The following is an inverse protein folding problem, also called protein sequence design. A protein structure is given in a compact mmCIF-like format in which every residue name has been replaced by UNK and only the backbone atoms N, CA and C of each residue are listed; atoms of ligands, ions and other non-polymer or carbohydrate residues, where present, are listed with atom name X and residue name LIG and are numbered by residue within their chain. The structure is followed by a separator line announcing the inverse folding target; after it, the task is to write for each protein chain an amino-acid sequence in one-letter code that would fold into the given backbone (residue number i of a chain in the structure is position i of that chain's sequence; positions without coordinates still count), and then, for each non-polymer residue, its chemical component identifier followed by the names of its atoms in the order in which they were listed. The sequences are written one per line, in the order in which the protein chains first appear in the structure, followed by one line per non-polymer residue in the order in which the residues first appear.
data_IF_187060897755
#
_entry.id   IF_187060897755
#
_cell.length_a   1.000
_cell.length_b   1.000
_cell.length_c   1.000
_cell.angle_alpha   90.00
_cell.angle_beta   90.00
_cell.angle_gamma   90.00
#
_symmetry.space_group_name_H-M   'P 1'
#
loop_
_entity.id
_entity.type
_entity.pdbx_description
1 polymer ?
#
# COMPACT_ATOMS: atom_id res chain seq x y z
N UNK A 1 -53.82 1.84 -4.09
CA UNK A 1 -53.14 2.43 -3.17
C UNK A 1 -52.16 0.90 -3.42
N UNK A 2 -50.89 0.40 -3.24
CA UNK A 2 -49.40 1.68 -2.88
C UNK A 2 -48.12 1.38 -3.86
N UNK A 3 -47.35 2.22 -3.82
CA UNK A 3 -46.28 1.21 -4.37
C UNK A 3 -45.43 0.67 -3.73
N UNK A 4 -44.30 -0.60 -4.05
CA UNK A 4 -42.89 -1.00 -4.21
C UNK A 4 -41.79 -0.10 -3.49
N UNK A 5 -40.92 -0.14 -2.41
CA UNK A 5 -39.94 0.19 -2.67
C UNK A 5 -39.58 -1.21 -2.56
N UNK A 6 -37.81 -1.53 -2.93
CA UNK A 6 -36.77 -2.86 -2.58
C UNK A 6 -36.40 -1.88 -2.02
N UNK A 7 -35.36 -2.51 -0.71
CA UNK A 7 -33.87 -2.63 0.03
C UNK A 7 -33.60 -3.47 0.88
N UNK A 8 -32.16 -3.77 0.72
CA UNK A 8 -31.12 -4.34 1.77
C UNK A 8 -31.27 -5.77 1.91
N UNK A 9 -30.06 -6.29 2.34
CA UNK A 9 -28.83 -5.39 2.70
C UNK A 9 -27.41 -6.61 2.64
N UNK A 10 -26.21 -5.83 2.93
CA UNK A 10 -25.00 -6.83 2.79
C UNK A 10 -24.80 -7.68 3.75
N UNK A 11 -23.61 -8.93 3.21
CA UNK A 11 -22.88 -8.48 4.12
C UNK A 11 -21.95 -10.21 3.77
N UNK A 12 -20.85 -10.34 3.75
CA UNK A 12 -20.03 -11.43 4.47
C UNK A 12 -18.55 -11.94 3.04
N UNK A 13 -17.78 -11.64 2.53
CA UNK A 13 -16.66 -11.97 3.01
C UNK A 13 -15.66 -11.55 3.80
N UNK A 14 -15.60 -11.97 5.05
CA UNK A 14 -14.50 -12.15 6.51
C UNK A 14 -13.67 -12.98 5.66
N UNK A 15 -12.61 -12.42 5.02
CA UNK A 15 -11.38 -13.73 4.93
C UNK A 15 -10.52 -13.19 6.20
N UNK A 16 -10.76 -14.12 7.01
CA UNK A 16 -9.91 -14.56 8.06
C UNK A 16 -8.44 -14.74 7.77
N UNK A 17 -7.55 -13.97 8.77
CA UNK A 17 -6.28 -13.68 8.33
C UNK A 17 -6.09 -15.30 9.14
N UNK A 18 -5.68 -16.06 8.09
CA UNK A 18 -5.31 -17.31 8.32
C UNK A 18 -4.00 -17.16 7.93
N UNK A 19 -2.89 -16.79 8.94
CA UNK A 19 -1.12 -17.50 8.42
C UNK A 19 -1.20 -18.50 7.76
N UNK A 20 -0.86 -19.02 5.95
CA UNK A 20 -0.32 -20.01 6.01
C UNK A 20 0.93 -19.94 6.63
N UNK A 21 0.75 -21.33 7.51
CA UNK A 21 1.58 -22.62 7.64
C UNK A 21 2.33 -23.21 6.00
N UNK A 22 2.93 -23.19 5.64
CA UNK A 22 3.61 -23.60 4.66
C UNK A 22 4.90 -22.93 3.79
N UNK A 23 6.02 -22.94 3.94
CA UNK A 23 7.40 -23.65 3.10
C UNK A 23 7.17 -22.25 1.94
N UNK A 24 7.10 -20.81 2.49
CA UNK A 24 7.44 -19.59 1.20
C UNK A 24 7.39 -18.22 2.30
N UNK A 25 8.48 -17.76 2.87
CA UNK A 25 7.70 -16.31 3.43
C UNK A 25 7.26 -15.48 2.38
N UNK A 26 6.21 -15.12 2.58
CA UNK A 26 5.60 -14.31 1.66
C UNK A 26 6.21 -12.54 2.16
N UNK A 27 6.89 -11.71 1.19
CA UNK A 27 7.59 -10.64 1.49
C UNK A 27 5.77 -10.27 1.68
N UNK A 28 6.11 -9.25 2.81
CA UNK A 28 5.47 -8.11 3.60
C UNK A 28 4.97 -6.44 2.75
N UNK A 29 4.91 -6.16 2.10
CA UNK A 29 4.58 -4.66 2.14
C UNK A 29 4.43 -3.80 0.82
N UNK A 30 3.55 -3.14 0.65
CA UNK A 30 3.33 -1.57 -0.08
C UNK A 30 3.09 -0.79 1.23
N UNK A 31 3.22 0.33 1.82
CA UNK A 31 3.28 0.90 3.07
C UNK A 31 3.10 2.40 2.43
N UNK A 32 1.35 2.68 1.75
CA UNK A 32 1.16 4.23 1.55
C UNK A 32 1.43 4.73 2.41
N UNK A 33 1.36 4.79 3.77
CA UNK A 33 0.62 5.81 4.75
C UNK A 33 1.43 5.85 6.26
N UNK A 34 2.60 5.33 6.33
CA UNK A 34 3.46 4.86 7.62
C UNK A 34 4.26 6.36 7.91
N UNK A 35 3.90 7.31 7.65
CA UNK A 35 4.97 8.68 8.00
C UNK A 35 4.94 8.88 9.38
N UNK A 36 3.78 8.55 10.40
CA UNK A 36 3.60 8.54 11.35
C UNK A 36 2.99 7.56 12.46
N UNK A 37 3.73 5.95 12.28
CA UNK A 37 2.91 5.08 12.65
C UNK A 37 2.85 5.29 14.70
N UNK A 38 3.63 6.26 15.40
CA UNK A 38 3.34 6.61 17.01
C UNK A 38 2.08 7.27 16.72
N UNK A 39 1.36 7.98 15.86
CA UNK A 39 0.12 8.66 15.60
C UNK A 39 -1.33 7.16 15.73
N UNK A 40 -0.55 6.25 15.59
CA UNK A 40 -1.53 4.63 14.98
C UNK A 40 -1.53 3.76 15.59
N UNK A 41 -2.07 3.53 17.50
CA UNK A 41 -1.30 2.36 18.04
C UNK A 41 -1.40 1.17 17.25
N UNK A 42 -2.37 1.11 16.45
CA UNK A 42 -2.84 -0.13 15.63
C UNK A 42 -1.48 -0.66 15.09
N UNK A 43 -1.49 0.52 14.16
CA UNK A 43 0.09 0.41 13.25
C UNK A 43 0.98 0.55 13.84
N UNK A 44 1.29 0.74 14.92
CA UNK A 44 2.32 0.67 15.52
C UNK A 44 2.96 -0.20 16.12
N UNK A 45 1.98 -1.43 16.64
CA UNK A 45 1.86 -2.35 17.28
C UNK A 45 1.64 -3.42 16.25
N UNK A 46 1.61 -3.55 14.92
CA UNK A 46 1.27 -4.48 13.82
C UNK A 46 3.04 -3.88 13.62
N UNK A 47 3.03 -3.25 13.11
CA UNK A 47 4.95 -3.27 12.76
C UNK A 47 5.83 -3.62 13.45
N UNK A 48 5.66 -3.01 14.71
CA UNK A 48 6.42 -3.64 15.72
C UNK A 48 6.43 -5.54 16.26
N UNK A 49 5.40 -6.28 15.82
CA UNK A 49 5.31 -7.48 15.76
C UNK A 49 5.75 -8.04 14.16
N UNK A 50 6.24 -7.36 13.15
CA UNK A 50 6.78 -7.76 12.39
C UNK A 50 8.62 -8.07 11.84
N UNK A 51 8.89 -8.54 11.39
CA UNK A 51 10.82 -9.01 11.51
C UNK A 51 10.95 -7.91 10.71
N UNK A 52 11.80 -7.01 10.99
CA UNK A 52 12.42 -6.08 9.75
C UNK A 52 12.25 -6.81 8.46
N UNK A 53 13.27 -7.57 8.30
CA UNK A 53 13.41 -8.03 7.13
C UNK A 53 12.20 -8.65 5.88
N UNK A 54 11.16 -8.78 6.82
CA UNK A 54 10.08 -9.06 5.88
C UNK A 54 9.59 -7.62 5.72
N UNK A 55 9.55 -6.53 6.00
CA UNK A 55 9.14 -5.36 5.40
C UNK A 55 9.61 -4.83 4.42
N UNK A 56 9.34 -4.32 3.11
CA UNK A 56 9.96 -3.52 2.29
C UNK A 56 9.03 -1.97 1.66
N UNK A 57 9.79 -1.38 0.56
CA UNK A 57 9.18 -0.32 0.68
C UNK A 57 9.16 0.03 -1.49
N UNK A 58 7.87 0.50 -1.54
CA UNK A 58 7.60 0.37 -3.35
C UNK A 58 8.51 1.81 -3.38
N UNK A 59 8.97 1.46 -4.95
CA UNK A 59 9.30 3.11 -5.54
C UNK A 59 8.74 3.44 -5.69
N UNK A 60 7.37 2.97 -5.69
CA UNK A 60 6.54 3.97 -6.73
C UNK A 60 6.28 5.24 -5.07
N UNK A 61 5.91 4.21 -4.15
CA UNK A 61 4.92 5.23 -2.67
C UNK A 61 6.43 6.00 -2.57
N UNK A 62 7.40 6.16 -2.73
CA UNK A 62 8.72 7.28 -2.35
C UNK A 62 8.39 7.70 -3.89
N UNK A 63 7.96 8.13 -4.65
CA UNK A 63 7.61 9.11 -5.66
C UNK A 63 6.18 10.12 -5.01
N UNK A 64 5.76 8.98 -4.87
CA UNK A 64 4.23 10.02 -4.42
C UNK A 64 4.29 10.84 -3.08
N UNK A 65 5.35 10.17 -2.47
CA UNK A 65 5.43 11.27 -1.02
C UNK A 65 6.40 12.55 -1.59
N UNK A 66 7.84 12.20 -2.49
CA UNK A 66 8.41 13.08 -2.61
C UNK A 66 7.31 14.33 -4.05
N UNK A 67 6.06 13.60 -4.55
CA UNK A 67 5.52 14.52 -4.83
C UNK A 67 4.67 15.48 -4.23
N UNK A 68 3.87 15.04 -3.21
CA UNK A 68 3.51 15.28 -1.85
C UNK A 68 4.00 16.39 -1.36
N UNK A 69 5.29 16.05 -0.95
CA UNK A 69 6.04 16.87 -0.70
C UNK A 69 6.86 17.91 -1.56
N UNK A 70 6.62 18.57 -2.47
CA UNK A 70 6.95 19.15 -2.88
C UNK A 70 5.61 20.16 -3.46
N UNK A 71 4.80 19.39 -3.61
CA UNK A 71 3.42 20.17 -3.36
C UNK A 71 3.25 21.40 -2.18
N UNK A 72 3.73 20.59 -1.20
CA UNK A 72 3.45 21.43 0.15
C UNK A 72 4.51 22.19 0.49
N UNK A 73 5.55 23.04 -0.32
CA UNK A 73 6.81 24.01 -0.01
C UNK A 73 6.07 25.15 -0.18
N UNK A 74 5.24 25.43 -1.37
CA UNK A 74 4.47 26.78 -0.85
C UNK A 74 3.83 26.92 0.29
N UNK A 75 2.79 26.08 0.22
CA UNK A 75 1.41 25.90 1.65
C UNK A 75 2.12 25.92 2.75
N UNK A 76 3.11 25.03 2.75
CA UNK A 76 3.20 24.77 4.64
C UNK A 76 4.95 24.13 4.12
N UNK A 77 5.94 25.09 4.09
CA UNK A 77 7.27 25.13 3.76
C UNK A 77 7.73 23.66 4.85
N UNK A 78 7.82 24.11 6.02
CA UNK A 78 7.93 23.41 7.43
C UNK A 78 7.49 22.00 7.90
N UNK A 79 6.43 22.08 6.74
CA UNK A 79 5.53 20.30 6.98
C UNK A 79 6.76 19.75 5.71
N UNK A 80 6.73 20.67 4.72
CA UNK A 80 7.32 19.77 3.35
C UNK A 80 9.13 19.64 3.82
N UNK A 81 9.78 20.41 4.93
CA UNK A 81 10.93 20.06 5.41
C UNK A 81 10.95 19.21 6.27
N UNK A 82 9.76 19.12 7.05
CA UNK A 82 10.23 17.42 7.73
C UNK A 82 9.52 16.25 6.97
N UNK A 83 8.90 16.44 5.90
CA UNK A 83 8.31 15.25 5.04
C UNK A 83 9.84 14.92 4.64
N UNK A 84 10.47 15.56 3.92
CA UNK A 84 11.94 15.47 3.33
C UNK A 84 12.67 14.83 3.78
N UNK A 85 12.68 15.36 4.70
CA UNK A 85 13.76 15.12 6.04
C UNK A 85 13.27 13.20 6.50
N UNK A 86 12.24 13.33 6.83
CA UNK A 86 11.31 11.86 7.28
C UNK A 86 11.96 10.96 5.66
N UNK A 87 11.23 10.93 4.96
CA UNK A 87 11.27 10.29 3.31
C UNK A 87 13.16 9.54 3.46
N UNK A 88 13.95 10.72 3.64
CA UNK A 88 15.43 10.46 3.39
C UNK A 88 15.86 9.71 4.41
N UNK A 89 15.45 9.71 5.64
CA UNK A 89 15.97 8.67 6.77
C UNK A 89 14.80 7.25 6.33
N UNK A 90 14.01 7.36 5.64
CA UNK A 90 13.15 6.08 5.69
C UNK A 90 14.17 5.51 4.12
N UNK A 91 14.02 6.15 3.67
CA UNK A 91 15.19 5.38 2.66
C UNK A 91 16.28 5.09 2.41
N UNK A 92 17.13 5.56 3.27
CA UNK A 92 18.21 4.93 4.37
C UNK A 92 17.98 3.65 5.22
N UNK A 93 17.15 3.36 6.02
CA UNK A 93 16.15 2.39 6.74
C UNK A 93 16.14 1.09 5.89
N UNK A 94 15.41 1.69 4.54
CA UNK A 94 15.12 0.47 3.69
C UNK A 94 15.65 -0.05 2.36
N UNK A 95 16.71 0.57 2.12
CA UNK A 95 18.48 0.90 1.43
C UNK A 95 18.17 -0.59 0.02
N UNK A 96 18.38 -2.20 1.31
CA UNK A 96 18.53 -2.82 0.52
C UNK A 96 17.00 -3.58 0.68
N UNK A 97 15.72 -3.07 0.97
CA UNK A 97 14.13 -3.64 0.62
C UNK A 97 13.65 -2.77 0.06
N UNK A 98 14.05 -1.75 -0.82
CA UNK A 98 13.38 -1.20 -1.44
C UNK A 98 12.69 -1.89 -3.13
N UNK A 99 11.76 -1.90 -3.48
CA UNK A 99 11.45 -2.57 -4.66
C UNK A 99 11.31 -1.85 -5.64
N UNK A 100 11.92 -2.62 -6.66
CA UNK A 100 12.15 -1.25 -7.89
C UNK A 100 10.53 -1.66 -8.87
N UNK A 101 10.45 -0.68 -9.40
CA UNK A 101 9.64 -1.06 -10.61
C UNK A 101 10.03 -1.63 -11.87
N UNK A 102 9.84 -2.90 -12.40
CA UNK A 102 10.06 -3.71 -13.44
C UNK A 102 9.45 -3.32 -14.37
N UNK A 103 10.19 -4.41 -15.25
CA UNK A 103 9.77 -4.41 -16.71
C UNK A 103 8.56 -5.48 -16.58
N UNK A 104 8.59 -6.47 -15.66
CA UNK A 104 7.90 -7.40 -15.18
C UNK A 104 6.51 -7.07 -14.36
N UNK A 105 6.82 -5.73 -13.69
CA UNK A 105 5.84 -5.11 -12.72
C UNK A 105 4.90 -4.36 -14.00
N UNK A 106 5.65 -3.65 -15.11
CA UNK A 106 4.62 -2.82 -16.02
C UNK A 106 3.88 -2.86 -17.05
N UNK A 107 4.51 -4.75 -17.05
CA UNK A 107 3.18 -5.54 -17.92
C UNK A 107 1.98 -6.11 -17.13
N UNK A 108 2.40 -6.46 -15.77
CA UNK A 108 0.97 -6.70 -15.31
C UNK A 108 0.38 -5.31 -15.18
N UNK A 109 0.97 -4.41 -14.30
CA UNK A 109 0.12 -2.58 -14.68
C UNK A 109 -0.59 -2.37 -16.36
N UNK A 110 -0.12 -2.63 -17.07
CA UNK A 110 -0.67 -2.75 -18.37
C UNK A 110 -1.90 -3.41 -18.09
N UNK A 111 -2.06 -4.34 -17.86
CA UNK A 111 -3.36 -5.63 -17.83
C UNK A 111 -4.30 -4.50 -16.70
N UNK A 112 -3.66 -4.39 -15.65
CA UNK A 112 -4.52 -4.38 -14.60
C UNK A 112 -5.14 -2.66 -14.82
N UNK A 113 -4.31 -1.91 -15.59
CA UNK A 113 -5.06 -0.50 -16.20
C UNK A 113 -6.12 -0.59 -17.37
N UNK A 114 -6.06 -1.68 -18.13
CA UNK A 114 -6.49 -1.77 -19.47
C UNK A 114 -7.88 -2.25 -18.63
N UNK A 115 -8.10 -3.45 -17.53
CA UNK A 115 -9.09 -3.98 -17.42
C UNK A 115 -10.05 -3.12 -16.18
N UNK A 116 -9.10 -2.11 -15.14
CA UNK A 116 -10.01 -1.25 -14.33
C UNK A 116 -10.02 0.39 -14.72
N UNK A 117 -9.46 0.54 -15.77
CA UNK A 117 -9.63 1.65 -16.63
C UNK A 117 -9.21 2.92 -15.79
N UNK A 118 -7.49 2.62 -15.28
CA UNK A 118 -6.78 3.54 -15.14
C UNK A 118 -5.59 3.65 -14.93
N UNK A 119 -4.58 4.45 -14.71
CA UNK A 119 -3.18 4.87 -15.10
C UNK A 119 -2.75 4.97 -13.58
N UNK A 120 -3.48 4.48 -12.24
CA UNK A 120 -2.75 5.07 -11.69
C UNK A 120 -1.66 4.68 -10.53
N UNK A 121 -0.99 4.92 -9.59
CA UNK A 121 0.32 4.59 -8.64
C UNK A 121 0.03 3.25 -7.85
N UNK A 122 -1.32 3.94 -7.55
CA UNK A 122 -2.24 2.26 -6.64
C UNK A 122 -2.12 1.01 -8.06
N UNK A 123 -2.22 1.13 -8.77
CA UNK A 123 -1.87 -0.09 -9.71
C UNK A 123 -0.60 -0.37 -10.32
N UNK A 124 0.27 0.35 -10.32
CA UNK A 124 1.99 0.49 -10.25
C UNK A 124 2.34 -0.50 -8.79
N UNK A 125 1.59 -0.11 -7.81
CA UNK A 125 1.75 -1.00 -6.32
C UNK A 125 1.40 -2.04 -6.57
N UNK A 126 -0.04 -2.21 -6.81
CA UNK A 126 -0.50 -3.60 -6.95
C UNK A 126 0.40 -4.54 -7.71
N UNK A 127 0.35 -4.08 -9.22
CA UNK A 127 1.54 -4.90 -10.10
C UNK A 127 3.14 -5.23 -9.38
N UNK A 128 3.40 -4.37 -8.50
CA UNK A 128 4.46 -4.86 -7.53
C UNK A 128 3.96 -5.89 -6.75
N UNK A 129 3.02 -5.81 -6.43
CA UNK A 129 2.68 -6.86 -4.97
C UNK A 129 3.00 -7.88 -5.54
N UNK A 130 1.77 -8.18 -6.91
CA UNK A 130 1.78 -8.99 -7.77
C UNK A 130 2.40 -10.25 -8.00
N UNK A 131 3.27 -9.16 -8.90
CA UNK A 131 4.85 -9.81 -9.05
C UNK A 131 5.49 -10.48 -8.53
N UNK A 132 6.15 -9.76 -7.31
CA UNK A 132 6.64 -10.22 -5.83
C UNK A 132 5.59 -11.42 -4.87
N UNK A 133 4.78 -11.37 -5.10
CA UNK A 133 3.08 -12.40 -4.43
C UNK A 133 3.03 -11.98 -2.78
N UNK A 134 3.60 -10.27 -3.12
CA UNK A 134 3.31 -9.87 -1.64
C UNK A 134 2.06 -8.75 -1.11
N UNK A 135 2.03 -9.18 -0.07
CA UNK A 135 0.24 -8.13 0.21
C UNK A 135 1.40 -6.52 0.29
N UNK A 136 0.19 -5.87 0.20
CA UNK A 136 0.15 -4.49 0.00
C UNK A 136 -0.71 -3.99 1.68
N UNK A 137 -0.21 -3.21 2.46
CA UNK A 137 -0.14 -3.05 3.66
C UNK A 137 -0.82 -1.27 3.57
N UNK A 138 -2.51 -1.39 3.41
CA UNK A 138 -2.62 -0.18 3.14
C UNK A 138 -4.09 0.57 4.01
N UNK A 139 -4.29 1.93 3.87
CA UNK A 139 -5.75 1.99 5.00
C UNK A 139 -6.88 2.04 4.24
N UNK A 140 -6.64 2.19 2.45
CA UNK A 140 -7.35 2.27 1.49
C UNK A 140 -7.72 1.12 0.62
N UNK A 141 -8.30 0.12 1.23
CA UNK A 141 -8.60 -1.51 0.86
C UNK A 141 -8.99 -1.30 -0.64
N UNK A 142 -9.87 -0.54 -0.75
CA UNK A 142 -10.95 -0.34 -1.64
C UNK A 142 -10.25 -0.29 -2.74
N UNK A 143 -9.26 0.75 -2.74
CA UNK A 143 -8.43 1.02 -3.63
C UNK A 143 -7.68 0.09 -4.54
N UNK A 144 -7.18 -1.24 -3.86
CA UNK A 144 -6.05 -2.80 -4.59
C UNK A 144 -7.22 -3.96 -4.19
N UNK A 145 -8.52 -4.07 -3.81
CA UNK A 145 -9.97 -5.06 -3.97
C UNK A 145 -9.83 -5.72 -5.45
N UNK A 146 -9.56 -4.41 -6.37
CA UNK A 146 -9.97 -4.62 -7.87
C UNK A 146 -8.67 -4.97 -8.73
N UNK A 147 -8.10 -5.20 -8.30
CA UNK A 147 -6.39 -6.00 -9.05
C UNK A 147 -6.49 -7.40 -8.38
N UNK A 148 -6.68 -8.04 -7.48
CA UNK A 148 -6.59 -9.14 -6.57
C UNK A 148 -5.15 -9.03 -5.70
N UNK A 149 -4.26 -8.49 -5.83
CA UNK A 149 -3.19 -8.40 -4.40
C UNK A 149 -3.62 -8.45 -3.70
N UNK A 150 -3.24 -9.51 -2.47
CA UNK A 150 -3.24 -9.54 -1.20
C UNK A 150 -3.35 -8.47 -0.23
N UNK A 151 -4.29 -7.59 0.37
CA UNK A 151 -4.35 -6.26 1.13
C UNK A 151 -4.77 -6.96 2.20
N UNK A 152 -3.48 -5.97 3.46
CA UNK A 152 -3.91 -5.76 5.00
C UNK A 152 -3.74 -4.37 5.35
N UNK A 153 -4.88 -4.45 5.76
CA UNK A 153 -5.56 -3.10 6.63
C UNK A 153 -4.98 -3.43 8.51
N UNK A 154 -3.88 -2.93 8.85
CA UNK A 154 -3.08 -2.23 10.49
C UNK A 154 -4.27 -1.04 11.03
N UNK A 155 -4.47 0.04 10.30
CA UNK A 155 -4.76 1.00 11.21
C UNK A 155 -6.07 1.20 11.57
#
# INVERSE_FOLDING_TARGET
MEKIPAKLHRAGTRRSYAHKEGGGRTPVTVISAARRPERNDKLAIWLYAQREDDLFLSVISIGEIARGTRQQEKPNPDFAADLRDWLNRTETLFQDRILPFTSRDAQIWGVLSADIGHAGADLMIAATALSHQATVVTRNVADFEPTGADVLNPF
#
